data_IF_220814316895
#
_entry.id   IF_220814316895
#
_cell.length_a   1.000
_cell.length_b   1.000
_cell.length_c   1.000
_cell.angle_alpha   90.00
_cell.angle_beta   90.00
_cell.angle_gamma   90.00
#
_symmetry.space_group_name_H-M   'P 1'
#
loop_
_entity.id
_entity.type
_entity.pdbx_description
1 polymer ?
#
# COMPACT_ATOMS: atom_id res chain seq x y z
N UNK A 1 12.70 12.47 -9.85
CA UNK A 1 12.31 11.11 -9.07
C UNK A 1 11.94 10.58 -10.64
N UNK A 2 11.44 9.46 -10.93
CA UNK A 2 11.16 7.94 -11.66
C UNK A 2 9.48 8.09 -10.74
N UNK A 3 8.16 8.99 -11.65
CA UNK A 3 6.83 8.68 -11.46
C UNK A 3 6.07 7.22 -11.24
N UNK A 4 6.00 6.78 -10.21
CA UNK A 4 5.23 5.72 -9.47
C UNK A 4 4.29 5.06 -10.75
N UNK A 5 4.53 3.49 -11.21
CA UNK A 5 4.12 3.39 -12.24
C UNK A 5 2.31 3.15 -12.01
N UNK A 6 1.57 3.29 -11.55
CA UNK A 6 0.38 2.79 -11.32
C UNK A 6 -1.00 3.42 -10.95
N UNK A 7 -0.95 4.55 -11.05
CA UNK A 7 -1.52 6.15 -11.48
C UNK A 7 -2.85 5.56 -12.51
N UNK A 8 -2.70 5.10 -13.59
CA UNK A 8 -3.99 5.33 -14.70
C UNK A 8 -3.87 3.90 -15.05
N UNK A 9 -3.82 2.78 -14.17
CA UNK A 9 -4.25 1.32 -15.01
C UNK A 9 -5.58 0.87 -14.32
N UNK A 10 -6.49 0.22 -15.44
CA UNK A 10 -7.58 -0.98 -14.93
C UNK A 10 -7.80 -1.62 -13.01
N UNK A 11 -9.08 -1.34 -12.78
CA UNK A 11 -9.38 -1.74 -11.44
C UNK A 11 -9.10 -3.02 -10.77
N UNK A 12 -8.84 -3.63 -12.23
CA UNK A 12 -8.63 -5.35 -12.17
C UNK A 12 -6.97 -5.59 -11.93
N UNK A 13 -6.44 -4.52 -11.65
CA UNK A 13 -4.83 -5.10 -11.51
C UNK A 13 -4.65 -5.23 -10.08
N UNK A 14 -4.24 -6.34 -9.64
CA UNK A 14 -3.78 -6.59 -8.37
C UNK A 14 -3.40 -5.65 -7.68
N UNK A 15 -1.78 -4.83 -8.34
CA UNK A 15 -1.06 -3.60 -8.25
C UNK A 15 -2.02 -2.10 -7.92
N UNK A 16 -3.36 -1.86 -8.51
CA UNK A 16 -4.25 -1.15 -8.40
C UNK A 16 -4.64 -1.04 -6.79
N UNK A 17 -5.34 -2.11 -6.66
CA UNK A 17 -5.94 -2.50 -5.27
C UNK A 17 -4.55 -2.41 -4.30
N UNK A 18 -3.23 -2.71 -4.55
CA UNK A 18 -2.42 -3.04 -3.60
C UNK A 18 -2.15 -0.97 -3.12
N UNK A 19 -2.22 -0.75 -4.09
CA UNK A 19 -1.89 0.80 -4.22
C UNK A 19 -3.08 1.90 -3.80
N UNK A 20 -4.20 1.07 -3.49
CA UNK A 20 -5.72 1.76 -3.10
C UNK A 20 -5.47 1.31 -1.78
N UNK A 21 -5.15 -0.14 -0.78
CA UNK A 21 -4.58 -0.18 0.45
C UNK A 21 -3.93 0.21 0.73
N UNK A 22 -2.46 0.84 0.10
CA UNK A 22 -1.93 1.07 1.15
C UNK A 22 -1.63 2.92 0.98
N UNK A 23 -2.47 3.83 0.71
CA UNK A 23 -3.34 4.52 0.44
C UNK A 23 -4.08 4.64 2.12
N UNK A 24 -5.07 3.88 2.11
CA UNK A 24 -5.91 3.44 3.27
C UNK A 24 -5.11 3.18 4.18
N UNK A 25 -4.15 2.28 4.36
CA UNK A 25 -3.34 1.71 5.55
C UNK A 25 -2.35 2.91 6.08
N UNK A 26 -2.26 4.05 5.09
CA UNK A 26 -0.93 5.24 5.53
C UNK A 26 -2.07 6.27 5.87
N UNK A 27 -3.51 6.41 6.32
CA UNK A 27 -4.63 7.16 6.29
C UNK A 27 -4.57 7.50 7.83
N UNK A 28 -4.23 8.42 8.23
CA UNK A 28 -3.85 8.66 9.89
C UNK A 28 -2.83 8.33 10.40
N UNK A 29 -1.76 7.61 9.51
CA UNK A 29 -0.29 7.56 10.30
C UNK A 29 0.63 8.48 10.80
N UNK A 30 0.76 8.90 11.66
CA UNK A 30 1.52 9.51 12.02
C UNK A 30 1.32 10.61 12.56
N UNK A 31 0.59 11.22 12.48
CA UNK A 31 -0.14 13.05 12.80
C UNK A 31 -1.72 12.80 13.82
N UNK A 32 -1.26 13.69 15.16
CA UNK A 32 -2.15 13.99 15.58
C UNK A 32 -3.02 14.92 14.82
N UNK A 33 -3.96 15.11 14.50
CA UNK A 33 -4.62 16.01 12.96
C UNK A 33 -4.44 17.45 13.35
N UNK A 34 -4.07 17.92 14.03
CA UNK A 34 -3.73 19.11 14.75
C UNK A 34 -2.67 19.77 15.68
N UNK A 35 -2.15 19.99 15.50
CA UNK A 35 -0.90 20.58 16.34
C UNK A 35 -1.40 21.65 17.54
N UNK A 36 -2.44 21.84 16.84
CA UNK A 36 -3.17 22.84 18.45
C UNK A 36 -4.55 23.00 18.54
N UNK A 37 -5.29 23.05 19.66
CA UNK A 37 -6.65 23.23 19.78
C UNK A 37 -7.29 24.51 18.70
N UNK A 38 -6.31 25.14 18.38
CA UNK A 38 -7.13 26.45 16.95
C UNK A 38 -6.97 25.88 15.93
N UNK A 39 -6.35 25.29 15.71
CA UNK A 39 -5.89 24.49 14.48
C UNK A 39 -7.22 23.59 14.06
N UNK A 40 -7.68 23.02 14.95
CA UNK A 40 -8.88 22.19 15.06
C UNK A 40 -9.87 22.96 14.67
N UNK A 41 -10.71 23.82 15.52
CA UNK A 41 -11.25 24.79 15.62
C UNK A 41 -11.31 25.40 13.41
N UNK A 42 -9.87 26.11 13.24
CA UNK A 42 -10.29 26.65 12.06
C UNK A 42 -10.31 25.52 11.47
N UNK A 43 -10.07 24.44 11.11
CA UNK A 43 -10.58 22.98 10.08
C UNK A 43 -11.82 23.09 9.97
N UNK A 44 -12.52 22.82 11.39
CA UNK A 44 -13.92 22.97 11.27
C UNK A 44 -15.14 24.19 10.38
N UNK A 45 -14.70 25.17 11.06
CA UNK A 45 -15.16 26.40 10.16
C UNK A 45 -14.66 26.60 8.78
N UNK A 46 -13.26 25.78 8.19
CA UNK A 46 -13.13 26.24 6.88
C UNK A 46 -12.55 25.00 6.28
N UNK A 47 -12.89 23.86 6.28
CA UNK A 47 -12.54 22.27 6.32
C UNK A 47 -11.70 22.30 4.94
N UNK A 48 -10.24 22.18 4.79
CA UNK A 48 -9.57 21.80 3.74
C UNK A 48 -9.98 20.06 3.14
N UNK A 49 -10.13 20.18 2.25
CA UNK A 49 -10.40 19.29 1.16
C UNK A 49 -9.23 18.37 1.72
N UNK A 50 -9.61 16.57 1.89
CA UNK A 50 -8.75 15.96 2.86
C UNK A 50 -8.27 15.67 1.03
N UNK A 51 -6.90 15.33 1.38
CA UNK A 51 -6.30 14.48 -0.22
C UNK A 51 -6.50 12.95 0.28
N UNK A 52 -7.60 12.62 0.73
CA UNK A 52 -8.08 11.24 0.59
C UNK A 52 -8.52 10.24 -0.75
N UNK A 53 -7.51 9.79 -1.22
CA UNK A 53 -6.77 9.28 -2.48
C UNK A 53 -7.43 8.04 -2.88
N UNK A 54 -8.14 7.16 -1.68
CA UNK A 54 -8.38 6.05 -1.98
C UNK A 54 -10.09 5.75 -1.74
N UNK A 55 -10.67 4.79 -2.77
CA UNK A 55 -12.00 4.51 -3.25
C UNK A 55 -12.23 3.03 -2.42
N UNK A 56 -11.42 2.33 -2.13
CA UNK A 56 -10.92 1.05 -1.21
C UNK A 56 -11.85 0.92 0.14
N UNK A 57 -13.01 0.01 0.35
CA UNK A 57 -13.22 -0.19 1.40
C UNK A 57 -12.95 -0.90 2.70
N UNK A 58 -12.94 -0.46 4.32
CA UNK A 58 -12.45 -1.34 5.17
C UNK A 58 -12.21 -2.60 5.04
N UNK A 59 -13.45 -3.59 4.57
CA UNK A 59 -13.59 -4.99 4.47
C UNK A 59 -12.50 -5.69 3.26
N UNK A 60 -12.45 -4.71 1.87
CA UNK A 60 -11.49 -5.38 1.36
C UNK A 60 -10.26 -4.95 1.78
N UNK A 61 -10.13 -3.84 2.34
CA UNK A 61 -8.71 -3.20 2.42
C UNK A 61 -7.76 -4.68 3.53
N UNK A 62 -8.99 -4.73 4.46
CA UNK A 62 -8.37 -5.42 6.17
C UNK A 62 -7.85 -6.95 5.23
N UNK A 63 -8.91 -7.56 4.18
CA UNK A 63 -8.38 -9.03 3.32
C UNK A 63 -7.21 -8.63 2.46
N UNK A 64 -7.05 -7.23 1.86
CA UNK A 64 -5.51 -7.36 1.17
C UNK A 64 -4.36 -7.19 2.71
N UNK A 65 -4.85 -6.49 3.74
CA UNK A 65 -3.90 -6.51 4.67
C UNK A 65 -3.56 -8.52 5.46
N UNK A 66 -4.50 -8.49 5.50
CA UNK A 66 -4.67 -10.28 6.23
C UNK A 66 -4.19 -10.60 4.98
N UNK A 67 -4.19 -11.05 4.28
CA UNK A 67 -3.77 -11.46 2.79
C UNK A 67 -1.57 -11.21 2.61
N UNK A 68 -1.40 -10.11 2.74
CA UNK A 68 -0.41 -9.16 3.39
C UNK A 68 0.69 -9.92 4.15
N UNK A 69 0.12 -9.91 5.67
CA UNK A 69 0.41 -10.31 6.68
C UNK A 69 0.90 -12.26 6.48
N UNK A 70 0.39 -12.79 5.51
CA UNK A 70 0.48 -14.17 5.28
C UNK A 70 1.23 -14.50 4.67
N UNK A 71 1.95 -13.60 3.49
CA UNK A 71 2.84 -13.20 2.36
C UNK A 71 4.19 -13.28 3.62
N UNK A 72 3.85 -12.15 4.53
CA UNK A 72 4.86 -11.88 5.24
C UNK A 72 5.36 -12.97 5.99
N UNK A 73 4.51 -13.51 6.83
CA UNK A 73 4.83 -15.00 7.35
C UNK A 73 5.28 -16.14 6.72
N UNK A 74 5.15 -16.18 5.31
CA UNK A 74 6.02 -17.17 4.37
C UNK A 74 7.31 -16.51 4.55
N UNK A 75 7.17 -15.30 3.67
CA UNK A 75 8.64 -14.89 3.47
C UNK A 75 8.52 -13.52 3.88
N UNK A 76 9.03 -13.38 4.83
CA UNK A 76 9.35 -11.74 5.76
C UNK A 76 10.04 -10.35 4.46
N UNK A 77 10.83 -11.52 3.62
CA UNK A 77 11.74 -10.00 2.76
C UNK A 77 10.69 -9.84 1.80
N UNK A 78 10.26 -10.72 0.81
CA UNK A 78 8.61 -10.66 0.07
C UNK A 78 7.34 -9.34 0.09
N UNK A 79 7.40 -10.04 1.84
CA UNK A 79 6.15 -9.05 2.37
C UNK A 79 6.49 -7.76 2.47
N UNK A 80 7.75 -7.62 3.28
CA UNK A 80 8.08 -6.46 3.39
C UNK A 80 8.30 -5.55 2.36
N UNK A 81 9.02 -6.19 1.05
CA UNK A 81 8.87 -5.37 -0.31
C UNK A 81 7.85 -4.80 -0.66
N UNK A 82 6.94 -5.70 -0.75
CA UNK A 82 5.45 -5.30 -1.06
C UNK A 82 4.42 -3.95 -0.14
N UNK A 83 5.35 -4.14 1.25
CA UNK A 83 4.86 -3.07 2.15
C UNK A 83 5.65 -2.04 1.72
N UNK A 84 6.81 -1.86 2.05
CA UNK A 84 7.75 -0.48 1.47
C UNK A 84 7.30 -0.02 -0.16
N UNK A 85 6.98 -1.08 -1.09
CA UNK A 85 6.22 -0.34 -2.18
C UNK A 85 5.18 0.29 -1.97
N UNK A 86 3.92 -0.44 -1.84
CA UNK A 86 3.13 -0.01 -1.71
C UNK A 86 2.54 0.73 -0.68
N UNK A 87 2.76 0.65 0.39
CA UNK A 87 2.23 1.14 1.85
C UNK A 87 3.12 2.09 1.84
N UNK A 88 4.18 1.93 2.49
CA UNK A 88 5.28 3.18 2.58
C UNK A 88 5.33 4.37 0.96
N UNK A 89 5.32 3.60 0.20
CA UNK A 89 5.21 4.25 -1.05
C UNK A 89 6.87 4.40 -1.08
N UNK A 90 7.90 3.83 -0.92
CA UNK A 90 8.94 3.81 -1.52
C UNK A 90 9.28 3.44 -2.63
N UNK A 91 10.17 4.15 -3.21
CA UNK A 91 10.37 3.59 -5.10
C UNK A 91 11.53 2.33 -4.92
N UNK A 92 11.20 1.23 -5.38
CA UNK A 92 12.21 0.42 -5.74
C UNK A 92 13.78 0.36 -5.99
N UNK A 93 14.63 1.61 -5.87
CA UNK A 93 15.71 2.06 -5.62
C UNK A 93 15.75 2.26 -4.76
N UNK A 94 15.01 2.77 -3.87
CA UNK A 94 15.45 3.06 -2.68
C UNK A 94 15.42 1.46 -1.74
N UNK A 95 14.39 0.70 -1.64
CA UNK A 95 14.13 -0.45 -1.50
C UNK A 95 15.46 -1.57 -2.09
N UNK A 96 15.88 -0.88 -2.71
CA UNK A 96 17.23 -2.44 -3.44
C UNK A 96 18.47 -1.55 -2.79
N UNK A 97 18.14 -0.02 -2.58
CA UNK A 97 19.66 0.55 -1.72
C UNK A 97 19.97 -0.44 -0.46
N UNK A 98 18.23 0.42 0.34
CA UNK A 98 18.14 -0.33 1.78
C UNK A 98 18.60 -1.66 2.23
N UNK A 99 18.37 -3.01 0.84
CA UNK A 99 18.80 -4.06 1.04
C UNK A 99 19.97 -4.62 0.33
N UNK A 100 21.05 -4.06 -0.03
CA UNK A 100 22.39 -4.41 -0.40
C UNK A 100 22.01 -5.12 -1.89
N UNK A 101 20.89 -4.33 -2.51
CA UNK A 101 20.56 -5.54 -3.66
C UNK A 101 20.42 -4.66 -5.31
N UNK A 102 19.87 -4.96 -6.07
CA UNK A 102 19.98 -4.37 -7.62
C UNK A 102 18.67 -3.73 -7.57
N UNK A 103 18.39 -2.94 -8.23
CA UNK A 103 17.04 -2.43 -8.25
C UNK A 103 16.17 -3.30 -9.53
N UNK A 104 16.43 -3.97 -10.14
CA UNK A 104 15.91 -5.43 -10.89
C UNK A 104 15.35 -6.08 -10.06
N UNK A 105 16.29 -6.78 -9.01
CA UNK A 105 16.09 -7.76 -8.01
C UNK A 105 14.74 -7.23 -6.99
N UNK A 106 15.05 -6.22 -6.60
CA UNK A 106 13.76 -5.55 -6.08
C UNK A 106 12.76 -5.52 -6.92
N UNK A 107 12.56 -5.19 -7.76
CA UNK A 107 11.41 -5.62 -9.18
C UNK A 107 11.01 -6.69 -8.68
N UNK A 108 12.10 -7.72 -9.29
CA UNK A 108 11.43 -9.22 -9.31
C UNK A 108 10.76 -9.33 -8.12
N UNK A 109 11.08 -9.28 -7.00
CA UNK A 109 10.95 -9.91 -5.26
C UNK A 109 8.97 -9.25 -5.20
N UNK A 110 8.97 -7.62 -5.63
CA UNK A 110 7.95 -7.09 -5.64
C UNK A 110 7.04 -7.89 -6.57
N UNK A 111 7.39 -8.06 -7.42
CA UNK A 111 6.37 -8.74 -8.26
C UNK A 111 5.73 -9.69 -8.39
N UNK A 112 6.75 -11.00 -7.55
CA UNK A 112 6.88 -11.68 -6.90
C UNK A 112 5.32 -11.92 -6.24
N UNK A 113 5.93 -11.21 -5.26
CA UNK A 113 4.45 -10.47 -4.17
C UNK A 113 3.40 -10.22 -4.52
N UNK A 114 3.21 -9.13 -5.29
CA UNK A 114 1.61 -9.24 -6.40
C UNK A 114 1.42 -10.24 -6.77
N UNK A 115 1.78 -11.19 -7.13
CA UNK A 115 1.31 -12.37 -7.92
C UNK A 115 1.14 -13.77 -7.35
N UNK A 116 1.75 -13.61 -5.57
CA UNK A 116 1.11 -14.36 -5.13
C UNK A 116 0.12 -13.70 -4.27
N UNK A 117 -0.02 -12.49 -4.02
CA UNK A 117 -1.05 -11.94 -3.29
C UNK A 117 -2.58 -12.29 -4.38
N UNK A 118 -2.11 -12.23 -5.55
CA UNK A 118 -3.35 -12.05 -6.53
C UNK A 118 -3.97 -13.40 -6.67
N UNK A 119 -2.74 -14.55 -6.55
CA UNK A 119 -3.22 -15.92 -6.44
C UNK A 119 -3.97 -16.52 -5.25
N UNK A 120 -3.75 -15.45 -3.97
CA UNK A 120 -3.76 -16.08 -2.58
C UNK A 120 -5.42 -15.49 -2.12
N UNK A 121 -5.60 -14.61 -3.07
CA UNK A 121 -7.11 -13.80 -3.48
C UNK A 121 -8.06 -14.34 -3.91
N UNK A 122 -8.06 -15.10 -5.36
CA UNK A 122 -8.35 -15.43 -5.90
C UNK A 122 -8.85 -17.38 -5.36
N UNK A 123 -8.41 -17.83 -4.56
CA UNK A 123 -8.19 -19.12 -3.85
C UNK A 123 -9.58 -19.05 -2.53
N UNK A 124 -9.69 -17.66 -1.84
CA UNK A 124 -10.38 -17.19 -0.75
C UNK A 124 -11.68 -17.13 -1.38
N UNK A 125 -12.00 -16.38 -3.01
CA UNK A 125 -12.87 -16.38 -3.41
C UNK A 125 -13.76 -17.77 -3.55
N UNK A 126 -12.94 -18.75 -4.22
CA UNK A 126 -13.21 -20.17 -4.86
C UNK A 126 -13.88 -21.06 -3.12
N UNK A 127 -12.79 -20.80 -2.20
CA UNK A 127 -13.36 -21.50 -0.86
C UNK A 127 -14.48 -20.85 0.13
N UNK A 128 -15.40 -19.80 -0.67
CA UNK A 128 -16.22 -19.47 -0.24
C UNK A 128 -17.66 -19.72 -0.62
#
# INVERSE_FOLDING_TARGET
MKKRTYVDKPLGDTEWLLEQWGSWRMAGMGVPRYVSQIAAVMDQFNPQPTTQTYVITDDVALIVDGTLARLTKRDQQMGDFVWFYFGAKWPANRIARENGMSERKAWELIKAGVAWINGAMDRSSDAA
#
